data_IF_872053053122
#
_entry.id   IF_872053053122
#
_cell.length_a   1.000
_cell.length_b   1.000
_cell.length_c   1.000
_cell.angle_alpha   90.00
_cell.angle_beta   90.00
_cell.angle_gamma   90.00
#
_symmetry.space_group_name_H-M   'P 1'
#
loop_
_entity.id
_entity.type
_entity.pdbx_description
1 polymer ?
#
# COMPACT_ATOMS: atom_id res chain seq x y z
N UNK A 1 -20.82 -4.49 -25.20
CA UNK A 1 -20.27 -5.13 -23.91
C UNK A 1 -18.84 -5.10 -23.91
N UNK A 2 -18.22 -3.84 -23.06
CA UNK A 2 -16.70 -3.98 -23.22
C UNK A 2 -16.37 -5.02 -22.17
N UNK A 3 -14.89 -5.52 -22.29
CA UNK A 3 -14.40 -6.26 -21.57
C UNK A 3 -14.42 -5.78 -20.40
N UNK A 4 -14.74 -4.66 -19.54
CA UNK A 4 -14.98 -4.27 -18.39
C UNK A 4 -16.74 -4.96 -17.85
N UNK A 5 -17.32 -4.86 -19.26
CA UNK A 5 -18.87 -5.17 -18.36
C UNK A 5 -19.21 -6.48 -17.75
N UNK A 6 -18.25 -7.05 -18.21
CA UNK A 6 -17.96 -8.64 -17.60
C UNK A 6 -17.56 -9.28 -16.25
N UNK A 7 -18.82 -9.18 -15.75
CA UNK A 7 -19.04 -9.83 -14.33
C UNK A 7 -18.08 -11.02 -13.93
N UNK A 8 -19.14 -11.75 -14.76
CA UNK A 8 -18.57 -13.59 -14.91
C UNK A 8 -17.08 -13.81 -15.17
N UNK A 9 -16.47 -13.31 -16.03
CA UNK A 9 -15.31 -13.04 -15.76
C UNK A 9 -14.42 -12.36 -14.97
N UNK A 10 -14.85 -11.37 -14.35
CA UNK A 10 -14.73 -10.36 -13.38
C UNK A 10 -14.04 -11.01 -12.23
N UNK A 11 -15.10 -11.39 -11.68
CA UNK A 11 -15.45 -12.47 -10.59
C UNK A 11 -15.41 -13.81 -10.45
N UNK A 12 -14.76 -14.78 -11.96
CA UNK A 12 -14.55 -16.25 -11.61
C UNK A 12 -13.45 -16.44 -10.95
N UNK A 13 -12.58 -16.13 -10.29
CA UNK A 13 -12.22 -16.43 -8.80
C UNK A 13 -12.87 -16.11 -7.33
N UNK A 14 -13.85 -15.76 -7.39
CA UNK A 14 -15.26 -15.54 -6.53
C UNK A 14 -15.88 -16.79 -6.49
N UNK A 15 -16.26 -17.39 -5.28
CA UNK A 15 -17.34 -18.14 -4.68
C UNK A 15 -18.89 -17.25 -4.40
N UNK A 16 -19.88 -17.72 -4.62
CA UNK A 16 -21.24 -16.71 -4.57
C UNK A 16 -21.21 -16.55 -2.54
N UNK A 17 -20.91 -17.28 -1.78
CA UNK A 17 -20.48 -16.68 -0.67
C UNK A 17 -19.67 -15.72 -0.22
N UNK A 18 -18.18 -15.63 -1.03
CA UNK A 18 -18.05 -14.42 -1.02
C UNK A 18 -18.15 -12.90 -1.47
N UNK A 19 -19.17 -13.38 -2.81
CA UNK A 19 -19.87 -11.41 -3.21
C UNK A 19 -21.03 -11.73 -2.69
N UNK A 20 -21.45 -12.74 -1.96
CA UNK A 20 -22.54 -12.08 -1.14
C UNK A 20 -21.96 -11.27 0.77
N UNK A 21 -21.38 -11.60 0.67
CA UNK A 21 -20.46 -11.16 1.62
C UNK A 21 -19.53 -9.74 1.54
N UNK A 22 -18.88 -9.96 0.14
CA UNK A 22 -18.80 -8.33 -0.36
C UNK A 22 -19.81 -7.24 -0.42
N UNK A 23 -20.98 -7.83 -0.66
CA UNK A 23 -22.03 -6.86 -1.14
C UNK A 23 -22.95 -6.50 0.40
N UNK A 24 -23.38 -7.37 1.43
CA UNK A 24 -23.74 -6.54 2.76
C UNK A 24 -22.73 -5.73 3.24
N UNK A 25 -21.22 -6.14 3.10
CA UNK A 25 -20.28 -5.38 3.57
C UNK A 25 -20.09 -3.65 2.55
N UNK A 26 -20.23 -3.83 1.92
CA UNK A 26 -20.19 -2.49 1.08
C UNK A 26 -21.55 -1.75 1.05
N UNK A 27 -22.55 -2.14 1.59
CA UNK A 27 -24.07 -2.08 1.92
C UNK A 27 -24.30 -1.59 3.21
N UNK A 28 -23.34 -2.03 4.07
CA UNK A 28 -23.22 -1.79 5.82
C UNK A 28 -22.28 -0.31 5.29
N UNK A 29 -21.21 -0.01 4.61
CA UNK A 29 -20.10 0.95 4.02
C UNK A 29 -21.17 2.04 3.98
N UNK A 30 -21.92 1.83 3.12
CA UNK A 30 -22.50 3.12 2.19
C UNK A 30 -23.32 4.01 3.17
N UNK A 31 -23.65 3.22 4.56
CA UNK A 31 -24.63 3.62 5.40
C UNK A 31 -23.89 4.69 6.82
N UNK A 32 -23.72 6.08 6.68
CA UNK A 32 -22.63 7.19 7.33
C UNK A 32 -23.21 6.97 8.74
N UNK A 33 -24.33 6.51 9.23
CA UNK A 33 -24.46 6.81 10.65
C UNK A 33 -23.69 5.49 11.27
N UNK A 34 -24.09 3.55 10.35
CA UNK A 34 -23.59 2.63 10.87
C UNK A 34 -21.84 3.00 10.99
N UNK A 35 -21.77 3.54 9.81
CA UNK A 35 -20.11 3.41 9.71
C UNK A 35 -19.48 4.18 10.68
N UNK A 36 -20.03 5.48 10.95
CA UNK A 36 -19.36 6.25 12.48
C UNK A 36 -19.76 5.28 13.59
N UNK A 37 -20.51 5.07 13.73
CA UNK A 37 -20.72 4.15 15.19
C UNK A 37 -20.39 2.68 15.20
N UNK A 38 -19.85 1.78 13.91
CA UNK A 38 -18.85 0.95 13.16
C UNK A 38 -17.27 1.58 14.33
N UNK A 39 -16.69 2.88 13.61
CA UNK A 39 -15.49 3.40 13.54
C UNK A 39 -15.30 3.82 15.36
N UNK A 40 -16.09 4.15 15.92
CA UNK A 40 -16.15 4.50 17.37
C UNK A 40 -16.07 3.07 17.97
N UNK A 41 -17.12 2.08 17.59
CA UNK A 41 -17.01 0.93 18.53
C UNK A 41 -15.34 0.24 18.66
N UNK A 42 -14.41 0.34 17.29
CA UNK A 42 -13.55 -0.24 16.71
C UNK A 42 -12.40 0.39 17.41
N UNK A 43 -12.28 1.56 17.50
CA UNK A 43 -11.31 2.75 18.38
C UNK A 43 -11.49 2.28 19.75
N UNK A 44 -12.86 2.00 20.07
CA UNK A 44 -12.91 1.74 21.62
C UNK A 44 -12.12 0.22 21.73
N UNK A 45 -12.95 -0.72 21.12
CA UNK A 45 -12.09 -2.33 21.18
C UNK A 45 -10.55 -2.38 21.23
N UNK A 46 -10.11 -1.76 19.98
CA UNK A 46 -8.63 -1.63 19.96
C UNK A 46 -7.85 -1.19 21.05
N UNK A 47 -8.36 0.25 21.64
CA UNK A 47 -7.50 1.20 22.42
C UNK A 47 -7.82 0.31 24.02
N UNK A 48 -8.78 -0.70 24.32
CA UNK A 48 -8.26 -1.33 24.84
C UNK A 48 -8.03 -2.50 25.14
N UNK A 49 -7.96 -3.32 23.99
CA UNK A 49 -7.55 -5.03 23.89
C UNK A 49 -7.98 -5.65 24.22
N UNK A 50 -9.62 -5.38 23.45
CA UNK A 50 -11.08 -6.73 23.94
C UNK A 50 -10.18 -7.70 22.91
N UNK A 51 -10.24 -8.93 23.34
CA UNK A 51 -10.09 -9.81 22.66
C UNK A 51 -10.97 -10.30 21.77
N UNK A 52 -10.15 -11.00 20.64
CA UNK A 52 -10.74 -11.38 19.31
C UNK A 52 -10.96 -10.67 18.51
N UNK A 53 -10.61 -8.82 18.83
CA UNK A 53 -11.47 -7.88 17.76
C UNK A 53 -10.29 -8.43 16.51
N UNK A 54 -9.11 -8.07 16.54
CA UNK A 54 -8.28 -8.45 15.42
C UNK A 54 -8.46 -9.17 14.53
N UNK A 55 -9.25 -10.46 14.99
CA UNK A 55 -9.19 -12.04 14.47
C UNK A 55 -10.47 -11.62 13.81
N UNK A 56 -11.77 -10.66 14.02
CA UNK A 56 -13.02 -10.35 13.53
C UNK A 56 -12.68 -9.41 12.60
N UNK A 57 -11.60 -8.52 12.57
CA UNK A 57 -11.59 -7.22 11.82
C UNK A 57 -10.74 -8.13 10.25
N UNK A 58 -10.00 -9.07 10.84
CA UNK A 58 -9.10 -9.62 9.65
C UNK A 58 -9.60 -10.55 8.94
N UNK A 59 -10.85 -11.17 8.98
CA UNK A 59 -11.67 -12.29 8.65
C UNK A 59 -12.96 -11.14 8.14
N UNK A 60 -13.11 -9.44 8.31
CA UNK A 60 -14.27 -9.40 7.92
C UNK A 60 -13.56 -7.97 6.91
N UNK A 61 -13.34 -6.82 7.15
CA UNK A 61 -12.88 -5.69 6.17
C UNK A 61 -12.03 -6.35 5.29
N UNK A 62 -10.74 -6.53 6.56
CA UNK A 62 -9.54 -6.99 5.90
C UNK A 62 -9.07 -7.89 4.90
N UNK A 63 -9.83 -8.77 4.94
CA UNK A 63 -9.85 -9.60 3.78
C UNK A 63 -10.39 -9.51 2.50
N UNK A 64 -11.47 -8.48 2.58
CA UNK A 64 -11.72 -7.81 1.25
C UNK A 64 -10.76 -6.90 0.91
N UNK A 65 -10.18 -5.72 1.58
CA UNK A 65 -8.74 -4.93 0.89
C UNK A 65 -7.59 -4.87 1.13
N UNK A 66 -6.99 -6.11 2.20
CA UNK A 66 -5.75 -6.26 2.13
C UNK A 66 -5.00 -7.90 1.37
N UNK A 67 -4.35 -8.05 0.95
CA UNK A 67 -3.91 -9.41 0.45
C UNK A 67 -3.47 -10.46 1.36
N UNK A 68 -3.15 -10.05 2.73
CA UNK A 68 -2.75 -10.52 3.57
C UNK A 68 -2.10 -9.64 5.00
N UNK A 69 -1.44 -9.79 6.48
CA UNK A 69 -0.93 -9.04 7.39
C UNK A 69 0.37 -9.14 6.98
N UNK A 70 1.26 -9.96 6.52
CA UNK A 70 2.46 -10.55 5.70
C UNK A 70 2.81 -10.31 4.29
N UNK A 71 3.98 -10.18 3.69
CA UNK A 71 4.22 -10.79 2.33
C UNK A 71 3.89 -12.45 2.24
N UNK A 72 4.13 -13.40 3.33
CA UNK A 72 4.10 -14.38 2.95
C UNK A 72 2.40 -14.85 3.36
N UNK A 73 1.26 -14.04 4.09
CA UNK A 73 0.66 -14.30 3.74
C UNK A 73 -0.44 -13.91 2.80
N UNK A 74 -0.07 -12.59 1.86
CA UNK A 74 -0.56 -12.51 1.01
C UNK A 74 -0.05 -13.12 -0.63
N UNK A 75 0.92 -13.56 -0.95
CA UNK A 75 1.35 -14.69 -1.46
C UNK A 75 0.42 -15.96 -1.74
N UNK A 76 -0.66 -16.39 -1.06
CA UNK A 76 -1.84 -17.12 -1.45
C UNK A 76 -2.73 -16.70 -1.77
N UNK A 77 -3.33 -15.03 -1.90
CA UNK A 77 -3.57 -14.37 -2.60
C UNK A 77 -2.90 -14.25 -4.37
N UNK A 78 -1.70 -13.55 -4.39
CA UNK A 78 -1.20 -13.52 -5.30
C UNK A 78 -0.71 -14.73 -6.21
N UNK A 79 -0.81 -16.17 -5.44
CA UNK A 79 -0.93 -17.53 -5.99
C UNK A 79 -2.16 -17.74 -6.67
N UNK A 80 -3.32 -17.32 -5.99
CA UNK A 80 -4.82 -17.68 -6.48
C UNK A 80 -4.57 -16.50 -7.95
N UNK A 81 -4.42 -15.21 -7.74
CA UNK A 81 -4.34 -14.39 -9.20
C UNK A 81 -3.83 -14.49 -10.26
N UNK A 82 -2.67 -15.26 -9.98
CA UNK A 82 -1.61 -15.70 -10.86
C UNK A 82 -2.52 -16.67 -11.81
N UNK A 83 -3.31 -17.84 -11.32
CA UNK A 83 -3.89 -18.59 -11.93
C UNK A 83 -5.00 -18.18 -13.22
N UNK A 84 -4.96 -16.70 -13.24
CA UNK A 84 -5.70 -16.27 -14.09
C UNK A 84 -5.07 -15.14 -14.62
N UNK A 85 -3.78 -15.25 -14.97
CA UNK A 85 -2.53 -14.32 -15.81
C UNK A 85 -3.07 -12.58 -15.01
N UNK A 86 -3.20 -13.01 -13.70
CA UNK A 86 -3.51 -11.55 -12.71
C UNK A 86 -2.43 -11.34 -12.34
N UNK A 87 -1.14 -10.84 -12.25
CA UNK A 87 -0.02 -10.21 -11.65
C UNK A 87 -0.84 -9.43 -10.40
N UNK A 88 0.53 -9.65 -9.39
CA UNK A 88 -0.20 -8.60 -7.95
C UNK A 88 1.17 -7.65 -7.45
N UNK A 89 0.81 -6.47 -7.11
CA UNK A 89 1.84 -5.52 -6.31
C UNK A 89 1.48 -5.36 -4.92
N UNK A 90 3.41 -5.68 -4.22
CA UNK A 90 2.97 -5.39 -2.90
C UNK A 90 3.13 -3.43 -2.92
N UNK A 91 1.91 -3.32 -2.62
CA UNK A 91 1.75 -1.44 -2.33
C UNK A 91 1.77 -1.63 -0.87
N UNK A 92 2.93 -0.64 -0.33
CA UNK A 92 3.08 -0.61 1.06
C UNK A 92 2.61 0.49 1.77
N UNK A 93 1.31 0.70 2.24
CA UNK A 93 0.21 2.15 2.33
C UNK A 93 1.14 3.07 4.10
N UNK A 94 1.95 2.84 3.55
CA UNK A 94 2.73 4.11 4.46
C UNK A 94 2.52 5.28 3.94
N UNK A 95 1.90 6.64 4.36
CA UNK A 95 1.57 7.75 3.99
C UNK A 95 1.46 9.04 5.06
N UNK A 96 1.78 10.44 4.70
CA UNK A 96 1.22 11.36 5.73
C UNK A 96 2.57 11.03 6.81
N UNK A 97 3.49 10.74 6.96
CA UNK A 97 4.30 10.92 8.47
C UNK A 97 5.39 11.54 8.26
N UNK A 98 6.08 11.95 9.41
CA UNK A 98 6.84 13.26 10.07
C UNK A 98 8.24 12.73 10.11
N UNK A 99 8.16 11.50 10.60
CA UNK A 99 9.44 10.67 11.24
C UNK A 99 10.76 10.06 10.46
N UNK A 100 11.45 10.68 10.48
CA UNK A 100 12.78 9.99 9.54
C UNK A 100 12.45 8.41 10.11
N UNK A 101 12.79 8.01 10.86
CA UNK A 101 12.93 6.24 11.40
C UNK A 101 11.42 5.87 10.67
N UNK A 102 10.42 6.53 10.21
CA UNK A 102 9.44 5.54 9.59
C UNK A 102 9.64 6.02 7.93
N UNK A 103 10.37 6.50 7.61
CA UNK A 103 10.81 6.90 6.21
C UNK A 103 12.34 5.41 5.96
N UNK A 104 12.75 5.18 7.11
CA UNK A 104 14.29 4.80 6.85
C UNK A 104 13.41 3.34 7.00
N UNK A 105 12.18 3.10 7.80
CA UNK A 105 11.91 1.78 7.95
C UNK A 105 10.68 1.14 6.31
N UNK A 106 10.21 2.33 6.22
CA UNK A 106 9.86 2.57 4.57
C UNK A 106 10.42 1.97 3.50
N UNK A 107 11.83 2.34 3.30
CA UNK A 107 12.89 2.45 2.61
C UNK A 107 13.34 0.55 2.59
N UNK A 108 13.23 0.23 3.39
CA UNK A 108 13.92 -0.96 3.78
C UNK A 108 12.47 -2.33 3.86
N UNK A 109 11.05 -1.92 3.45
CA UNK A 109 10.27 -2.76 3.02
C UNK A 109 10.01 -2.30 2.18
N UNK A 110 10.41 -1.42 1.16
CA UNK A 110 10.54 -1.78 -0.65
C UNK A 110 11.34 -2.56 -0.48
N UNK A 111 12.99 -2.49 -0.07
CA UNK A 111 14.11 -3.36 -0.58
C UNK A 111 13.45 -5.21 -0.41
N UNK A 112 12.80 -4.88 0.76
CA UNK A 112 12.46 -6.76 1.19
C UNK A 112 11.32 -6.59 -0.14
N UNK A 113 9.87 -6.78 -0.87
CA UNK A 113 9.69 -6.32 -1.55
C UNK A 113 10.51 -6.04 -2.92
N UNK A 114 11.15 -6.00 -3.46
CA UNK A 114 12.42 -5.86 -4.61
C UNK A 114 12.51 -7.59 -4.28
N UNK A 115 13.20 -7.64 -3.19
CA UNK A 115 13.79 -9.15 -2.74
C UNK A 115 12.57 -10.36 -2.71
N UNK A 116 11.42 -10.03 -2.88
CA UNK A 116 10.19 -11.09 -2.92
C UNK A 116 9.77 -10.74 -4.29
N UNK A 117 10.19 -9.67 -4.72
CA UNK A 117 9.72 -10.00 -6.52
C UNK A 117 10.87 -10.52 -7.28
N UNK A 118 11.88 -10.52 -6.84
CA UNK A 118 13.03 -11.07 -7.85
C UNK A 118 12.85 -12.00 -8.43
N UNK A 119 12.82 -12.41 -9.63
CA UNK A 119 12.73 -13.94 -10.55
C UNK A 119 11.00 -14.16 -10.48
N UNK A 120 10.32 -13.73 -9.68
CA UNK A 120 9.05 -13.78 -9.64
C UNK A 120 7.38 -13.15 -10.75
N UNK A 121 7.28 -13.92 -11.33
CA UNK A 121 6.43 -13.59 -12.78
C UNK A 121 5.09 -12.98 -11.89
N UNK A 122 4.91 -13.10 -10.90
CA UNK A 122 3.37 -12.92 -10.18
C UNK A 122 3.57 -11.67 -9.53
N UNK A 123 4.79 -10.87 -9.58
CA UNK A 123 5.01 -9.61 -8.68
C UNK A 123 6.08 -8.77 -9.96
N UNK A 124 5.04 -8.07 -11.00
CA UNK A 124 5.66 -7.65 -12.48
C UNK A 124 6.63 -6.53 -11.80
N UNK A 125 6.64 -5.90 -10.73
CA UNK A 125 7.20 -4.32 -10.39
C UNK A 125 6.76 -4.05 -8.95
N UNK A 126 8.09 -3.47 -7.86
CA UNK A 126 7.23 -2.85 -6.82
C UNK A 126 6.98 -1.64 -6.87
N UNK A 127 6.19 -1.18 -6.30
CA UNK A 127 5.63 0.42 -6.23
C UNK A 127 6.01 1.06 -4.84
N UNK A 128 6.13 2.13 -5.07
CA UNK A 128 6.70 3.25 -3.65
C UNK A 128 6.25 4.07 -3.83
N UNK A 129 5.78 5.64 -3.09
CA UNK A 129 5.49 6.83 -3.13
C UNK A 129 6.75 7.40 -2.09
N UNK A 130 6.65 8.91 -3.26
CA UNK A 130 7.98 9.95 -2.72
C UNK A 130 7.47 10.68 -1.33
N UNK A 131 6.14 10.54 -0.53
CA UNK A 131 6.46 10.96 0.80
C UNK A 131 6.46 9.44 1.82
N UNK A 132 6.39 8.17 0.91
CA UNK A 132 7.02 7.57 1.81
C UNK A 132 8.31 7.42 2.47
N UNK A 133 9.43 7.79 1.81
CA UNK A 133 10.83 8.86 2.08
C UNK A 133 10.88 10.04 2.15
N UNK A 134 10.24 11.05 2.64
CA UNK A 134 10.23 12.19 3.30
C UNK A 134 9.02 12.71 3.63
N UNK A 135 8.71 13.90 4.19
CA UNK A 135 7.24 14.57 4.78
C UNK A 135 7.51 15.33 3.12
N UNK A 136 6.20 15.56 3.51
CA UNK A 136 4.42 16.18 2.00
C UNK A 136 5.84 17.92 2.40
N UNK A 137 5.62 18.33 3.42
CA UNK A 137 5.82 19.88 3.31
C UNK A 137 7.39 20.00 3.27
N UNK A 138 8.24 19.08 2.81
CA UNK A 138 9.66 19.25 2.41
C UNK A 138 9.41 19.39 1.09
N UNK A 139 9.54 17.93 0.28
CA UNK A 139 8.67 17.77 -1.17
C UNK A 139 8.23 19.13 -1.56
N UNK A 140 6.95 20.01 -0.65
CA UNK A 140 6.47 20.69 -1.51
C UNK A 140 7.57 22.54 -1.59
N UNK A 141 8.44 22.52 -0.43
CA UNK A 141 9.41 23.50 -0.09
C UNK A 141 10.54 23.57 -1.50
N UNK A 142 10.61 22.02 -2.05
CA UNK A 142 11.90 22.12 -2.94
C UNK A 142 11.31 22.15 -3.98
N UNK A 143 10.13 21.61 -4.35
CA UNK A 143 9.14 21.87 -5.79
C UNK A 143 9.07 23.53 -5.42
N UNK A 144 8.75 24.13 -5.01
CA UNK A 144 8.60 25.73 -4.67
C UNK A 144 9.70 26.54 -5.07
N UNK A 145 11.09 25.78 -4.71
CA UNK A 145 12.05 26.68 -5.33
C UNK A 145 12.50 27.16 -4.13
N UNK A 146 12.13 26.68 -2.58
CA UNK A 146 12.17 27.82 -1.55
C UNK A 146 13.77 27.36 -1.31
N UNK A 147 14.60 28.38 -0.35
CA UNK A 147 16.03 28.56 0.21
C UNK A 147 15.74 27.23 1.41
N UNK A 148 16.30 25.99 1.48
CA UNK A 148 16.25 25.12 2.36
C UNK A 148 17.47 25.68 3.45
N UNK A 149 17.08 25.63 4.91
CA UNK A 149 18.30 25.15 6.08
C UNK A 149 18.79 24.28 5.86
N UNK A 150 19.62 24.11 6.68
CA UNK A 150 21.31 23.22 6.51
C UNK A 150 20.42 22.07 7.22
N UNK A 151 19.63 21.88 7.79
CA UNK A 151 18.98 20.65 8.76
C UNK A 151 18.14 20.13 7.41
N UNK A 152 17.18 20.97 6.72
CA UNK A 152 16.22 20.79 5.72
C UNK A 152 17.09 19.67 4.09
N UNK A 153 18.18 20.26 4.15
CA UNK A 153 19.29 20.08 3.08
C UNK A 153 19.66 18.52 3.65
N UNK A 154 19.92 18.51 5.06
CA UNK A 154 20.20 16.66 5.15
C UNK A 154 19.16 16.14 5.32
N UNK A 155 18.12 17.05 5.47
CA UNK A 155 16.99 15.94 5.19
C UNK A 155 16.23 15.75 3.64
N UNK A 156 16.50 16.36 2.82
CA UNK A 156 16.55 16.21 1.79
C UNK A 156 17.55 15.11 1.01
N UNK A 157 18.65 15.33 1.40
CA UNK A 157 19.94 14.35 0.75
C UNK A 157 19.76 12.69 1.43
N UNK A 158 18.82 12.83 2.46
CA UNK A 158 18.28 11.27 2.93
C UNK A 158 16.96 11.07 2.22
N UNK A 159 16.21 11.65 1.70
CA UNK A 159 15.36 11.30 0.80
C UNK A 159 15.91 10.98 -0.33
N UNK A 160 16.86 11.64 -1.02
CA UNK A 160 17.66 11.39 -2.35
C UNK A 160 18.25 9.81 -2.25
N UNK A 161 19.22 9.61 -0.66
CA UNK A 161 19.93 8.59 -0.50
C UNK A 161 18.59 7.00 -0.49
N UNK A 162 17.60 7.16 0.06
CA UNK A 162 16.56 6.35 -0.33
C UNK A 162 16.23 6.00 -1.54
N UNK A 163 15.82 6.69 -2.37
CA UNK A 163 15.70 6.72 -3.78
C UNK A 163 16.81 5.80 -4.41
N UNK A 164 18.12 6.63 -4.60
CA UNK A 164 19.40 5.53 -4.82
C UNK A 164 19.26 3.96 -4.53
N UNK A 165 19.37 4.35 -3.10
CA UNK A 165 19.38 2.90 -2.43
C UNK A 165 18.40 1.80 -2.97
N UNK A 166 16.79 2.18 -3.29
CA UNK A 166 15.91 1.40 -3.89
C UNK A 166 16.12 0.77 -5.24
N UNK A 167 16.75 1.90 -5.99
CA UNK A 167 16.81 2.16 -7.67
C UNK A 167 17.82 1.15 -7.67
N UNK A 168 18.94 1.70 -7.27
CA UNK A 168 20.44 0.96 -7.56
C UNK A 168 19.72 -0.89 -6.72
N UNK A 169 19.43 -1.29 -5.98
CA UNK A 169 18.62 -2.80 -5.42
C UNK A 169 18.00 -3.49 -6.69
N UNK A 170 17.09 -2.68 -7.22
CA UNK A 170 16.35 -2.98 -8.22
C UNK A 170 16.61 -2.68 -9.51
N UNK A 171 17.80 -2.25 -9.83
CA UNK A 171 18.61 -2.77 -11.25
C UNK A 171 19.49 -3.67 -11.03
N UNK A 172 19.92 -3.69 -9.78
CA UNK A 172 21.11 -5.26 -9.39
C UNK A 172 20.03 -5.90 -9.92
N UNK A 173 18.65 -6.36 -9.06
CA UNK A 173 17.55 -7.47 -8.79
C UNK A 173 17.22 -7.69 -10.22
N UNK A 174 16.98 -6.46 -11.61
CA UNK A 174 16.29 -6.73 -12.47
C UNK A 174 14.85 -6.95 -12.32
N UNK A 175 14.49 -5.96 -11.45
CA UNK A 175 13.03 -5.97 -10.80
C UNK A 175 12.50 -4.54 -10.92
N UNK A 176 11.30 -4.18 -11.79
CA UNK A 176 10.49 -3.20 -12.10
C UNK A 176 10.41 -2.19 -11.08
N UNK A 177 10.75 -0.92 -10.78
CA UNK A 177 10.26 0.31 -9.59
C UNK A 177 8.95 0.83 -10.40
N UNK A 178 7.89 0.98 -10.27
CA UNK A 178 7.02 2.44 -10.38
C UNK A 178 6.90 2.81 -8.89
N UNK A 179 7.19 4.51 -9.29
CA UNK A 179 6.98 5.24 -8.10
C UNK A 179 5.54 5.95 -8.65
N UNK A 180 4.91 5.86 -7.47
CA UNK A 180 2.95 6.31 -7.74
C UNK A 180 3.75 8.51 -7.46
N UNK A 181 2.54 8.74 -8.46
CA UNK A 181 2.15 10.07 -8.65
C UNK A 181 1.14 10.72 -7.37
N UNK A 182 1.61 11.58 -6.68
CA UNK A 182 0.88 12.00 -5.36
C UNK A 182 0.50 13.21 -5.99
N UNK A 183 0.80 14.79 -4.42
CA UNK A 183 -0.01 15.33 -4.71
C UNK A 183 0.61 16.96 -6.16
N UNK A 184 -0.01 17.46 -6.77
CA UNK A 184 0.54 18.29 -7.72
C UNK A 184 1.72 19.16 -7.31
N UNK A 185 1.59 19.91 -6.10
CA UNK A 185 2.16 20.59 -5.34
C UNK A 185 3.94 19.91 -5.33
N UNK A 186 4.31 18.99 -5.94
CA UNK A 186 5.32 17.98 -5.19
C UNK A 186 5.66 16.87 -6.15
N UNK A 187 5.52 16.88 -7.34
CA UNK A 187 5.98 16.28 -8.78
C UNK A 187 7.40 17.00 -9.35
N UNK A 188 7.37 17.93 -9.60
CA UNK A 188 8.88 18.50 -9.82
C UNK A 188 9.78 18.26 -9.07
N UNK A 189 9.65 18.19 -7.28
CA UNK A 189 10.68 17.59 -6.40
C UNK A 189 11.81 16.84 -6.53
#
# INVERSE_FOLDING_TARGET
>A
MSIFDNTQIAFADKTTPQLKKAYWMFKAIEQPALTNVGISILNFTVKNNFPFVTDIVKNTLFEQFCGGVTREESMKVVKQMFKHHIGSIFDYAIEGKEEEATFDHTCEEIKQNIKFAEGNPAIPFVVFKPTGFGRLDLYAEVQAGKELTSSEKEEWNRVVNRYEEVCKMAHEKNVVIMIDAEETWIQDA
#
